data_IF_288089032851
#
_entry.id   IF_288089032851
#
_cell.length_a   1.000
_cell.length_b   1.000
_cell.length_c   1.000
_cell.angle_alpha   90.00
_cell.angle_beta   90.00
_cell.angle_gamma   90.00
#
_symmetry.space_group_name_H-M   'P 1'
#
loop_
_entity.id
_entity.type
_entity.pdbx_description
1 polymer ?
#
# COMPACT_ATOMS: atom_id res chain seq x y z
N UNK A 1 -18.69 31.82 33.47
CA UNK A 1 -17.43 31.72 32.67
C UNK A 1 -16.91 30.46 32.31
N UNK A 2 -16.88 29.67 33.67
CA UNK A 2 -16.04 27.88 33.35
C UNK A 2 -17.04 27.25 32.82
N UNK A 3 -18.48 27.25 33.17
CA UNK A 3 -19.36 26.60 31.84
C UNK A 3 -19.07 26.43 30.51
N UNK A 4 -18.54 27.57 30.06
CA UNK A 4 -18.76 27.93 28.34
C UNK A 4 -17.13 27.66 28.45
N UNK A 5 -16.18 27.79 29.03
CA UNK A 5 -15.02 26.63 28.67
C UNK A 5 -15.11 25.09 28.84
N UNK A 6 -15.88 24.55 30.12
CA UNK A 6 -15.66 23.31 29.81
C UNK A 6 -16.86 22.85 28.22
N UNK A 7 -17.72 23.35 28.02
CA UNK A 7 -18.40 23.04 26.74
C UNK A 7 -17.25 23.39 25.15
N UNK A 8 -16.64 24.74 25.21
CA UNK A 8 -15.42 24.76 24.62
C UNK A 8 -14.73 23.63 24.31
N UNK A 9 -13.78 23.03 25.42
CA UNK A 9 -13.28 21.41 25.52
C UNK A 9 -13.80 20.37 24.98
N UNK A 10 -14.53 20.26 25.97
CA UNK A 10 -15.72 18.94 25.22
C UNK A 10 -16.02 18.87 23.71
N UNK A 11 -16.41 20.23 23.28
CA UNK A 11 -16.28 20.26 21.08
C UNK A 11 -15.25 19.85 20.85
N UNK A 12 -14.63 20.84 21.31
CA UNK A 12 -12.66 20.96 20.99
C UNK A 12 -11.90 18.84 20.83
N UNK A 13 -12.60 18.36 22.06
CA UNK A 13 -12.45 16.98 21.77
C UNK A 13 -13.18 16.39 21.14
N UNK A 14 -14.03 16.60 21.20
CA UNK A 14 -15.25 15.57 19.47
C UNK A 14 -14.76 16.02 18.15
N UNK A 15 -14.13 16.97 18.20
CA UNK A 15 -13.72 17.28 16.60
C UNK A 15 -12.31 16.35 16.91
N UNK A 16 -11.70 16.67 17.57
CA UNK A 16 -10.36 15.80 17.58
C UNK A 16 -10.57 14.30 17.47
N UNK A 17 -11.56 13.61 17.76
CA UNK A 17 -11.83 12.69 18.02
C UNK A 17 -12.76 12.09 16.59
N UNK A 18 -13.17 12.96 15.57
CA UNK A 18 -13.99 12.77 14.41
C UNK A 18 -12.84 12.81 13.51
N UNK A 19 -11.85 13.72 13.41
CA UNK A 19 -10.54 14.00 12.94
C UNK A 19 -9.72 12.33 12.75
N UNK A 20 -9.43 12.15 13.81
CA UNK A 20 -8.90 10.57 13.78
C UNK A 20 -9.68 9.33 13.11
N UNK A 21 -11.12 9.26 13.60
CA UNK A 21 -11.94 8.23 13.05
C UNK A 21 -11.90 8.35 11.46
N UNK A 22 -11.82 9.78 10.68
CA UNK A 22 -12.00 10.34 9.37
C UNK A 22 -10.65 9.62 9.23
N UNK A 23 -9.45 9.57 9.53
CA UNK A 23 -8.11 9.16 9.23
C UNK A 23 -7.89 7.68 9.11
N UNK A 24 -8.42 7.45 10.18
CA UNK A 24 -8.64 5.64 10.50
C UNK A 24 -9.18 5.51 9.26
N UNK A 25 -10.64 5.92 9.28
CA UNK A 25 -11.62 4.92 7.99
C UNK A 25 -10.41 5.17 7.03
N UNK A 26 -9.66 6.45 6.31
CA UNK A 26 -8.73 6.32 5.33
C UNK A 26 -7.83 5.38 5.18
N UNK A 27 -7.02 5.20 5.96
CA UNK A 27 -5.74 4.53 6.23
C UNK A 27 -6.29 2.78 5.92
N UNK A 28 -7.46 2.48 6.91
CA UNK A 28 -7.78 1.02 6.42
C UNK A 28 -8.65 1.09 4.77
N UNK A 29 -8.86 1.85 4.00
CA UNK A 29 -9.39 2.36 2.91
C UNK A 29 -8.62 1.45 2.22
N UNK A 30 -7.42 2.64 2.07
CA UNK A 30 -6.08 2.34 1.11
C UNK A 30 -5.39 0.69 1.61
N UNK A 31 -5.38 0.41 2.40
CA UNK A 31 -4.75 -0.65 3.06
C UNK A 31 -5.93 -2.12 2.30
N UNK A 32 -6.75 -1.81 2.33
CA UNK A 32 -8.40 -3.01 1.61
C UNK A 32 -7.96 -2.90 0.12
N UNK A 33 -7.94 -1.68 -0.04
CA UNK A 33 -7.49 -1.40 -1.57
C UNK A 33 -6.57 -2.14 -1.98
N UNK A 34 -5.23 -1.74 -1.08
CA UNK A 34 -3.90 -2.55 -1.38
C UNK A 34 -4.13 -4.37 -1.91
N UNK A 35 -4.56 -4.84 -0.87
CA UNK A 35 -4.76 -6.15 -0.60
C UNK A 35 -5.61 -6.97 -1.12
N UNK A 36 -7.14 -6.36 -2.10
CA UNK A 36 -7.57 -6.71 -2.88
C UNK A 36 -6.92 -6.30 -4.16
N UNK A 37 -6.34 -5.24 -4.56
CA UNK A 37 -5.82 -5.63 -5.70
C UNK A 37 -4.66 -6.78 -5.76
N UNK A 38 -3.54 -7.16 -4.56
CA UNK A 38 -2.58 -7.67 -4.59
C UNK A 38 -3.68 -9.49 -4.79
N UNK A 39 -4.35 -9.31 -4.13
CA UNK A 39 -5.22 -11.27 -4.38
C UNK A 39 -5.56 -11.13 -6.03
N UNK A 40 -6.16 -9.79 -6.32
CA UNK A 40 -7.13 -9.78 -7.95
C UNK A 40 -5.55 -10.19 -8.85
N UNK A 41 -4.41 -9.73 -8.51
CA UNK A 41 -3.23 -9.74 -9.56
C UNK A 41 -2.46 -11.21 -9.63
N UNK A 42 -2.97 -11.97 -8.29
CA UNK A 42 -3.00 -13.50 -8.43
C UNK A 42 -3.40 -14.40 -9.19
N UNK A 43 -5.27 -13.77 -9.26
CA UNK A 43 -6.42 -14.43 -9.42
C UNK A 43 -5.69 -14.42 -11.24
N UNK A 44 -5.54 -13.51 -11.91
CA UNK A 44 -5.26 -12.89 -12.99
C UNK A 44 -5.14 -13.63 -13.77
N UNK A 45 -5.60 -14.65 -15.43
CA UNK A 45 -5.03 -15.17 -16.26
C UNK A 45 -4.35 -14.27 -17.26
N UNK A 46 -4.94 -13.19 -17.86
CA UNK A 46 -3.59 -12.34 -18.14
C UNK A 46 -2.96 -11.28 -17.87
N UNK A 47 -1.55 -11.39 -18.08
CA UNK A 47 -0.32 -11.12 -18.18
C UNK A 47 -0.01 -9.81 -17.65
N UNK A 48 -1.42 -9.09 -18.54
CA UNK A 48 -0.72 -7.01 -18.40
C UNK A 48 -1.57 -7.26 -17.39
N UNK A 49 -2.86 -7.23 -16.84
CA UNK A 49 -4.45 -7.13 -16.49
C UNK A 49 -3.18 -7.73 -14.71
N UNK A 50 -2.72 -8.60 -14.47
CA UNK A 50 -2.07 -9.45 -13.19
C UNK A 50 -0.84 -8.31 -12.75
N UNK A 51 -0.20 -7.51 -13.72
CA UNK A 51 0.58 -6.73 -13.52
C UNK A 51 0.05 -5.65 -13.28
N UNK A 52 -0.90 -5.15 -13.90
CA UNK A 52 -2.22 -3.80 -13.52
C UNK A 52 -2.44 -3.59 -12.26
N UNK A 53 -2.92 -5.04 -11.66
CA UNK A 53 -3.43 -5.06 -10.28
C UNK A 53 -2.56 -5.39 -9.20
N UNK A 54 -1.20 -5.46 -9.77
CA UNK A 54 -0.06 -5.81 -8.63
C UNK A 54 0.65 -4.34 -8.91
N UNK A 55 0.54 -3.44 -9.80
CA UNK A 55 1.11 -2.08 -9.39
C UNK A 55 -0.09 -1.54 -8.98
N UNK A 56 -1.39 -1.01 -8.99
CA UNK A 56 -2.45 -0.88 -8.04
C UNK A 56 -2.09 -1.20 -6.50
N UNK A 57 -1.95 -2.11 -6.30
CA UNK A 57 -1.82 -2.87 -5.29
C UNK A 57 -0.70 -2.18 -4.49
N UNK A 58 0.44 -2.00 -5.48
CA UNK A 58 2.07 -1.09 -4.73
C UNK A 58 1.25 0.24 -4.59
N UNK A 59 0.64 1.11 -5.29
CA UNK A 59 0.58 2.20 -5.40
C UNK A 59 -0.73 2.84 -4.05
N UNK A 60 -1.49 1.30 -3.91
CA UNK A 60 -2.15 2.55 -2.29
C UNK A 60 -1.10 1.64 -1.24
N UNK A 61 -0.57 0.94 -1.37
CA UNK A 61 0.91 0.72 0.03
C UNK A 61 1.10 1.77 -0.15
N UNK A 62 1.84 2.80 -0.94
CA UNK A 62 2.84 3.71 -0.69
C UNK A 62 2.01 4.76 -0.55
N UNK A 63 0.80 4.95 -0.86
CA UNK A 63 -0.45 6.52 -0.58
C UNK A 63 -0.91 6.39 0.69
N UNK A 64 -0.77 5.06 1.39
CA UNK A 64 -1.67 5.12 3.11
C UNK A 64 0.22 5.37 3.68
N UNK A 65 1.32 5.15 3.35
CA UNK A 65 2.34 5.51 3.81
C UNK A 65 2.40 6.73 3.25
N UNK A 66 2.22 7.92 2.65
CA UNK A 66 2.67 9.13 2.32
C UNK A 66 1.80 9.97 3.32
N UNK A 67 0.95 9.26 3.81
CA UNK A 67 0.02 9.88 4.78
C UNK A 67 0.02 9.36 6.33
N UNK A 68 0.43 8.31 6.46
CA UNK A 68 0.31 7.57 8.14
C UNK A 68 1.42 6.81 8.47
N UNK A 69 2.27 7.06 9.31
CA UNK A 69 3.52 6.22 9.91
C UNK A 69 2.91 4.86 10.26
N UNK A 70 4.01 4.11 10.05
CA UNK A 70 3.47 2.29 10.32
C UNK A 70 2.74 1.66 11.86
N UNK A 71 3.30 3.20 13.31
CA UNK A 71 2.19 3.12 14.07
C UNK A 71 0.77 3.68 13.84
N UNK A 72 0.45 4.08 12.91
CA UNK A 72 -0.99 4.88 12.99
C UNK A 72 -1.58 3.86 11.91
N UNK A 73 -1.13 2.93 10.77
CA UNK A 73 -1.38 1.94 10.18
C UNK A 73 -1.66 1.18 10.78
N UNK A 74 -1.08 0.31 12.06
CA UNK A 74 -0.97 -0.67 12.80
C UNK A 74 -2.16 -0.46 13.70
N UNK A 75 -2.55 1.03 14.23
CA UNK A 75 -3.38 1.06 15.07
C UNK A 75 -5.04 1.31 14.58
N UNK A 76 -5.02 1.63 12.99
CA UNK A 76 -5.77 1.75 12.50
C UNK A 76 -6.91 0.33 11.95
N UNK A 77 -5.35 -0.24 11.42
CA UNK A 77 -5.81 -2.20 11.14
C UNK A 77 -5.49 -3.00 11.76
N UNK A 78 -4.72 -2.76 12.57
CA UNK A 78 -4.33 -4.01 13.50
C UNK A 78 -3.42 -4.91 12.92
N UNK A 79 -2.88 -4.67 11.35
CA UNK A 79 -1.48 -5.19 10.55
C UNK A 79 -0.10 -5.30 11.15
N UNK A 80 0.11 -6.44 10.72
CA UNK A 80 1.73 -6.02 11.13
C UNK A 80 2.21 -5.59 9.63
N UNK A 81 2.38 -4.46 9.67
CA UNK A 81 2.79 -3.32 8.35
C UNK A 81 4.40 -3.28 7.53
N UNK A 82 5.14 -3.99 8.11
CA UNK A 82 6.08 -4.57 7.83
C UNK A 82 5.69 -6.38 6.83
N UNK A 83 5.20 -7.04 7.39
CA UNK A 83 4.75 -8.16 7.12
C UNK A 83 4.12 -7.52 6.01
N UNK A 84 2.65 -6.88 5.40
CA UNK A 84 1.93 -6.46 4.66
C UNK A 84 2.66 -5.91 3.70
N UNK A 85 3.79 -4.78 3.98
CA UNK A 85 4.56 -4.70 2.95
C UNK A 85 5.52 -5.76 2.09
N UNK A 86 5.77 -6.51 2.65
CA UNK A 86 6.56 -7.38 2.21
C UNK A 86 5.52 -8.62 1.07
N UNK A 87 4.29 -9.00 1.50
CA UNK A 87 3.29 -9.51 0.44
C UNK A 87 3.02 -8.73 -0.74
N UNK A 88 3.09 -6.97 -0.64
CA UNK A 88 2.42 -6.88 -2.09
C UNK A 88 3.78 -6.69 -2.36
N UNK A 89 4.54 -5.93 -2.04
CA UNK A 89 5.75 -6.07 -3.24
C UNK A 89 6.17 -7.63 -3.52
N UNK A 90 6.07 -8.67 -3.09
CA UNK A 90 6.65 -9.97 -3.55
C UNK A 90 5.54 -9.91 -4.45
N UNK A 91 4.24 -9.68 -4.42
CA UNK A 91 3.35 -10.09 -5.68
C UNK A 91 3.31 -9.58 -6.88
N UNK A 92 3.98 -7.85 -6.38
CA UNK A 92 4.60 -7.20 -7.06
C UNK A 92 5.63 -7.91 -8.43
N UNK A 93 6.85 -8.48 -7.25
CA UNK A 93 7.76 -8.93 -8.45
C UNK A 93 7.49 -10.32 -9.07
N UNK A 94 6.56 -10.88 -8.32
CA UNK A 94 6.41 -12.24 -9.03
C UNK A 94 5.70 -12.21 -10.08
N UNK A 95 4.45 -11.48 -10.15
CA UNK A 95 3.30 -10.86 -11.42
C UNK A 95 4.43 -10.24 -12.50
N UNK A 96 5.00 -9.69 -12.12
CA UNK A 96 6.36 -8.74 -13.19
C UNK A 96 6.95 -9.91 -13.72
N UNK A 97 7.13 -10.65 -12.85
CA UNK A 97 8.70 -11.96 -13.21
C UNK A 97 7.85 -12.95 -14.19
N UNK A 98 6.42 -13.02 -13.99
CA UNK A 98 5.80 -14.26 -14.82
C UNK A 98 5.07 -13.60 -15.89
N UNK A 99 5.20 -11.98 -16.11
CA UNK A 99 4.91 -11.36 -17.12
C UNK A 99 5.89 -11.07 -18.53
N UNK A 100 7.13 -10.69 -17.91
CA UNK A 100 8.10 -11.13 -18.54
C UNK A 100 8.81 -12.20 -19.34
N UNK A 101 8.10 -13.28 -18.28
CA UNK A 101 8.42 -14.89 -18.96
C UNK A 101 7.51 -14.89 -19.88
N UNK A 102 6.04 -14.97 -19.48
CA UNK A 102 4.86 -15.14 -20.79
C UNK A 102 4.91 -14.22 -21.76
N UNK A 103 5.58 -12.97 -21.83
CA UNK A 103 5.07 -11.75 -22.75
C UNK A 103 6.96 -11.22 -22.93
N UNK A 104 8.24 -11.95 -23.43
CA UNK A 104 9.44 -11.97 -23.10
C UNK A 104 9.24 -10.02 -24.30
N UNK A 105 8.75 -9.30 -24.72
CA UNK A 105 8.76 -8.29 -25.58
C UNK A 105 8.43 -7.74 -24.96
N UNK A 106 7.47 -7.78 -23.63
CA UNK A 106 7.51 -6.64 -22.87
C UNK A 106 8.88 -6.29 -21.58
N UNK A 107 9.80 -7.09 -21.87
CA UNK A 107 10.75 -6.60 -20.89
C UNK A 107 11.62 -5.50 -22.02
N UNK A 108 12.03 -4.49 -21.41
CA UNK A 108 13.51 -3.84 -22.07
C UNK A 108 14.63 -3.96 -21.81
N UNK A 109 15.18 -3.26 -22.13
CA UNK A 109 17.16 -2.87 -21.89
C UNK A 109 17.05 -2.64 -20.44
N UNK A 110 17.99 -3.06 -19.81
CA UNK A 110 18.73 -2.97 -18.89
C UNK A 110 19.78 -2.28 -18.36
N UNK A 111 19.83 -1.17 -17.34
CA UNK A 111 21.30 -0.68 -16.68
C UNK A 111 21.98 -1.80 -16.07
N UNK A 112 22.85 -1.82 -16.60
CA UNK A 112 23.98 -3.09 -16.40
C UNK A 112 24.43 -2.28 -15.16
N UNK A 113 24.52 -1.52 -14.65
CA UNK A 113 25.36 -1.23 -13.61
C UNK A 113 24.53 -0.91 -11.88
N UNK A 114 23.30 -0.56 -12.41
CA UNK A 114 22.32 -0.82 -11.70
C UNK A 114 21.24 -2.34 -11.34
N UNK A 115 21.89 -3.70 -12.56
CA UNK A 115 21.48 -4.78 -12.51
C UNK A 115 22.83 -5.83 -11.87
N UNK A 116 23.91 -4.95 -11.65
CA UNK A 116 24.97 -5.76 -11.21
C UNK A 116 24.72 -5.07 -9.87
N UNK A 117 24.42 -4.19 -8.96
CA UNK A 117 24.19 -3.51 -7.86
C UNK A 117 23.00 -4.78 -7.29
N UNK A 118 22.57 -4.98 -8.29
CA UNK A 118 20.58 -5.43 -7.66
C UNK A 118 20.45 -7.16 -8.03
N UNK A 119 21.72 -7.74 -8.19
CA UNK A 119 22.74 -9.14 -8.66
C UNK A 119 21.48 -10.09 -9.57
N UNK A 120 21.46 -9.11 -10.55
CA UNK A 120 20.52 -9.49 -11.75
C UNK A 120 21.31 -10.23 -13.07
N UNK A 121 23.03 -9.80 -12.66
CA UNK A 121 24.23 -9.94 -13.29
C UNK A 121 24.71 -10.38 -12.62
N UNK A 122 25.73 -11.29 -13.14
CA UNK A 122 27.40 -11.85 -12.13
C UNK A 122 28.49 -10.63 -12.74
#
# INVERSE_FOLDING_TARGET
MYLYLIAAIFVLFLMMQNKTRGMNKSIEKLIRQSARYATAAQQDKSPVIAVLHANYAAAYLYAVKDIANESQIHNATGIDVKKFKEHVTNVQDMVTKKTSEECPNFAGDVDIYLAQIGGEVA
#
